data_IF_452506697472
#
_entry.id   IF_452506697472
#
_cell.length_a   1.000
_cell.length_b   1.000
_cell.length_c   1.000
_cell.angle_alpha   90.00
_cell.angle_beta   90.00
_cell.angle_gamma   90.00
#
_symmetry.space_group_name_H-M   'P 1'
#
loop_
_entity.id
_entity.type
_entity.pdbx_description
1 polymer ?
#
# COMPACT_ATOMS: atom_id res chain seq x y z
N UNK A 1 56.64 2.32 -8.49
CA UNK A 1 55.36 1.82 -8.23
C UNK A 1 55.04 1.95 -6.23
N UNK A 2 56.09 1.52 -5.93
CA UNK A 2 55.76 1.50 -4.59
C UNK A 2 56.23 3.03 -3.90
N UNK A 3 56.89 4.15 -4.39
CA UNK A 3 56.46 5.41 -4.08
C UNK A 3 55.66 6.03 -3.91
N UNK A 4 54.48 5.43 -4.91
CA UNK A 4 53.42 6.44 -5.14
C UNK A 4 52.13 5.77 -4.69
N UNK A 5 52.59 4.73 -4.46
CA UNK A 5 51.92 3.84 -3.46
C UNK A 5 51.67 4.22 -2.22
N UNK A 6 52.59 4.26 -1.58
CA UNK A 6 53.13 4.51 -0.46
C UNK A 6 52.74 6.37 0.05
N UNK A 7 52.65 6.73 -0.10
CA UNK A 7 51.83 8.79 -0.11
C UNK A 7 50.59 8.76 -0.24
N UNK A 8 50.21 8.16 -0.68
CA UNK A 8 48.43 7.57 -0.38
C UNK A 8 47.56 6.89 0.72
N UNK A 9 46.31 7.11 1.26
CA UNK A 9 45.62 6.29 1.92
C UNK A 9 45.13 5.32 1.45
N UNK A 10 44.86 4.06 2.17
CA UNK A 10 44.18 2.84 1.72
C UNK A 10 43.38 3.09 0.93
N UNK A 11 42.08 3.71 1.55
CA UNK A 11 40.44 4.10 0.86
C UNK A 11 40.80 5.12 -0.17
N UNK A 12 41.87 5.92 -0.07
CA UNK A 12 41.51 6.64 -1.71
C UNK A 12 42.50 5.74 -2.95
N UNK A 13 43.27 4.78 -2.76
CA UNK A 13 43.70 4.21 -3.62
C UNK A 13 42.38 3.11 -3.98
N UNK A 14 41.65 2.50 -2.89
CA UNK A 14 40.68 1.40 -3.10
C UNK A 14 39.41 2.45 -4.02
N UNK A 15 39.04 3.82 -3.83
CA UNK A 15 37.87 3.87 -3.80
C UNK A 15 37.66 5.61 -5.02
N UNK A 16 38.83 5.92 -5.57
CA UNK A 16 38.50 7.36 -5.80
C UNK A 16 40.20 7.73 -7.10
N UNK A 17 41.38 7.02 -6.46
CA UNK A 17 42.54 7.50 -6.89
C UNK A 17 43.31 6.76 -7.95
N UNK A 18 42.28 5.85 -7.96
CA UNK A 18 43.17 4.46 -9.02
C UNK A 18 43.78 5.08 -10.91
N UNK A 19 42.85 5.85 -11.08
CA UNK A 19 43.14 6.44 -12.38
C UNK A 19 44.05 7.43 -12.61
N UNK A 20 43.89 8.27 -11.20
CA UNK A 20 44.83 9.45 -10.88
C UNK A 20 46.56 8.70 -10.86
N UNK A 21 46.67 7.89 -9.76
CA UNK A 21 47.92 6.78 -9.87
C UNK A 21 48.44 6.24 -11.21
N UNK A 22 47.36 5.67 -11.89
CA UNK A 22 47.98 5.32 -13.13
C UNK A 22 48.67 6.10 -14.41
N UNK A 23 47.95 7.38 -14.10
CA UNK A 23 48.32 8.19 -14.94
C UNK A 23 50.05 8.91 -14.73
N UNK A 24 49.74 8.97 -13.00
CA UNK A 24 51.38 9.28 -12.37
C UNK A 24 52.64 8.61 -12.94
N UNK A 25 51.99 6.87 -12.67
CA UNK A 25 52.87 6.42 -12.51
C UNK A 25 53.23 6.51 -14.33
N UNK A 26 52.41 6.00 -14.93
CA UNK A 26 52.82 5.96 -16.39
C UNK A 26 53.50 7.20 -16.72
N UNK A 27 53.47 8.55 -16.19
CA UNK A 27 54.60 9.63 -16.67
C UNK A 27 55.73 9.38 -15.84
N UNK A 28 56.13 8.47 -15.06
CA UNK A 28 57.29 8.59 -14.25
C UNK A 28 58.32 7.64 -14.90
N UNK A 29 57.18 6.39 -15.00
CA UNK A 29 57.65 5.08 -16.01
C UNK A 29 58.32 6.18 -17.57
N UNK A 30 57.99 6.18 -18.18
CA UNK A 30 57.60 7.03 -19.64
C UNK A 30 59.26 7.74 -19.64
N UNK A 31 58.70 8.93 -18.33
CA UNK A 31 60.22 9.61 -18.31
C UNK A 31 61.82 8.59 -17.94
N UNK A 32 61.73 7.67 -17.41
CA UNK A 32 62.60 6.53 -17.00
C UNK A 32 63.21 6.21 -18.06
N UNK A 33 62.41 5.37 -18.80
CA UNK A 33 62.37 4.52 -19.93
C UNK A 33 63.42 5.89 -21.14
N UNK A 34 62.83 6.69 -21.30
CA UNK A 34 63.09 7.53 -22.12
C UNK A 34 64.93 7.97 -21.54
N UNK A 35 65.00 8.41 -20.61
CA UNK A 35 66.52 8.18 -19.98
C UNK A 35 67.52 7.29 -20.57
N UNK A 36 66.68 5.92 -19.97
CA UNK A 36 67.38 4.40 -20.56
C UNK A 36 67.62 4.45 -22.19
N UNK A 37 67.00 5.20 -22.92
CA UNK A 37 66.66 5.46 -24.23
C UNK A 37 66.64 4.01 -25.32
N UNK A 38 65.40 2.84 -24.29
CA UNK A 38 64.99 1.74 -24.34
C UNK A 38 64.53 1.14 -25.28
N UNK A 39 63.23 2.45 -26.05
CA UNK A 39 63.06 2.44 -27.33
C UNK A 39 61.70 1.99 -26.96
N UNK A 40 61.16 1.99 -25.76
CA UNK A 40 59.68 1.13 -25.73
C UNK A 40 58.70 2.45 -25.55
N UNK A 41 57.67 2.41 -25.45
CA UNK A 41 56.36 3.32 -25.29
C UNK A 41 55.13 2.58 -24.32
N UNK A 42 54.92 2.86 -23.29
CA UNK A 42 53.84 2.37 -22.38
C UNK A 42 52.63 3.23 -22.49
N UNK A 43 51.97 2.32 -23.31
CA UNK A 43 50.42 3.16 -23.83
C UNK A 43 49.71 2.97 -22.23
N UNK A 44 49.13 2.29 -21.60
CA UNK A 44 48.49 1.85 -20.39
C UNK A 44 48.99 1.11 -18.80
N UNK A 45 48.40 1.65 -18.02
CA UNK A 45 49.28 1.19 -16.59
C UNK A 45 48.16 0.89 -15.79
N UNK A 46 47.48 -0.35 -15.50
CA UNK A 46 46.34 -1.05 -14.90
C UNK A 46 46.83 -1.62 -13.41
N UNK A 47 46.69 -1.01 -12.72
CA UNK A 47 46.75 -1.35 -10.91
C UNK A 47 46.01 -2.76 -10.74
N UNK A 48 46.61 -3.45 -10.12
CA UNK A 48 46.28 -5.19 -10.19
C UNK A 48 45.60 -5.01 -8.69
N UNK A 49 44.06 -5.66 -8.56
CA UNK A 49 43.52 -5.78 -7.17
C UNK A 49 44.35 -6.04 -5.91
N UNK A 50 44.27 -5.02 -5.05
CA UNK A 50 45.05 -4.23 -3.71
C UNK A 50 44.33 -5.35 -2.51
N UNK A 51 44.83 -6.45 -2.20
CA UNK A 51 44.16 -7.46 -1.07
C UNK A 51 44.93 -6.71 0.44
N UNK A 52 43.86 -6.28 1.22
CA UNK A 52 44.76 -6.18 2.57
C UNK A 52 45.76 -7.29 2.73
N UNK A 53 46.56 -7.05 3.70
CA UNK A 53 47.49 -8.38 4.43
C UNK A 53 46.87 -9.26 5.24
N UNK A 54 46.71 -10.48 5.31
CA UNK A 54 45.63 -11.46 6.24
C UNK A 54 45.56 -11.03 7.82
N UNK A 55 46.88 -10.45 8.48
CA UNK A 55 47.05 -10.10 9.36
C UNK A 55 45.92 -9.01 10.24
N UNK A 56 45.08 -8.35 9.05
CA UNK A 56 44.11 -7.12 9.26
C UNK A 56 42.71 -6.97 8.68
N UNK A 57 42.75 -8.34 7.66
CA UNK A 57 41.25 -8.41 6.79
C UNK A 57 40.28 -8.60 7.73
N UNK A 58 40.04 -9.37 8.65
CA UNK A 58 39.66 -9.92 9.84
C UNK A 58 38.97 -8.38 9.87
N UNK A 59 39.76 -7.68 10.65
CA UNK A 59 39.31 -5.79 11.39
C UNK A 59 38.65 -4.83 10.62
N UNK A 60 39.03 -5.73 9.32
CA UNK A 60 38.34 -4.43 8.20
C UNK A 60 37.13 -5.05 7.58
N UNK A 61 37.22 -6.19 7.66
CA UNK A 61 35.63 -6.94 7.54
C UNK A 61 34.69 -6.64 8.23
N UNK A 62 35.11 -6.80 9.78
CA UNK A 62 34.14 -6.43 10.91
C UNK A 62 33.67 -4.83 11.19
N UNK A 63 34.96 -3.88 10.57
CA UNK A 63 34.03 -2.45 10.21
C UNK A 63 33.24 -2.32 9.32
N UNK A 64 33.80 -2.80 8.06
CA UNK A 64 32.44 -2.86 6.95
C UNK A 64 31.05 -3.49 7.64
N UNK A 65 31.62 -5.03 8.16
CA UNK A 65 29.69 -5.30 8.38
C UNK A 65 29.15 -4.12 9.49
N UNK A 66 29.84 -4.22 10.29
CA UNK A 66 29.60 -3.31 11.30
C UNK A 66 28.58 -1.77 10.71
N UNK A 67 29.48 -1.44 9.18
CA UNK A 67 28.69 0.21 8.74
C UNK A 67 27.69 -0.24 8.17
N UNK A 68 27.65 -1.69 7.07
CA UNK A 68 26.82 -2.11 6.86
C UNK A 68 25.32 -2.56 7.73
N UNK A 69 25.45 -3.17 8.62
CA UNK A 69 24.57 -3.56 9.75
C UNK A 69 23.67 -2.04 10.09
N UNK A 70 24.57 -0.59 10.34
CA UNK A 70 24.10 0.31 10.65
C UNK A 70 23.41 0.91 9.98
N UNK A 71 23.62 0.85 8.73
CA UNK A 71 22.70 1.22 7.16
C UNK A 71 21.54 0.85 7.37
N UNK A 72 21.41 -0.61 7.48
CA UNK A 72 20.46 -1.55 7.48
C UNK A 72 19.79 -1.12 8.47
N UNK A 73 19.75 -1.24 9.63
CA UNK A 73 19.50 -0.84 10.69
C UNK A 73 18.20 0.49 10.73
N UNK A 74 19.13 1.68 9.99
CA UNK A 74 18.87 3.23 9.78
C UNK A 74 17.31 2.77 8.73
N UNK A 75 17.69 2.53 7.74
CA UNK A 75 16.86 1.80 6.52
C UNK A 75 15.66 1.33 7.56
N UNK A 76 15.86 0.04 8.05
CA UNK A 76 14.78 -0.64 8.44
C UNK A 76 13.70 0.30 9.29
N UNK A 77 14.52 1.30 10.48
CA UNK A 77 13.74 1.92 11.34
C UNK A 77 13.11 3.35 10.33
N UNK A 78 13.38 3.66 9.78
CA UNK A 78 13.02 4.54 8.27
C UNK A 78 12.10 3.71 7.65
N UNK A 79 12.12 2.78 7.47
CA UNK A 79 10.59 2.20 6.66
C UNK A 79 9.32 1.74 7.53
N UNK A 80 9.98 1.52 8.64
CA UNK A 80 8.63 1.58 9.86
C UNK A 80 7.97 2.48 10.28
N UNK A 81 8.97 4.05 10.49
CA UNK A 81 8.49 5.06 10.58
C UNK A 81 7.62 5.89 9.22
N UNK A 82 8.23 5.54 8.28
CA UNK A 82 7.33 6.06 7.03
C UNK A 82 6.34 4.85 6.68
N UNK A 83 6.03 3.98 7.22
CA UNK A 83 4.75 2.76 7.23
C UNK A 83 3.76 2.93 8.29
N UNK A 84 4.16 3.24 9.32
CA UNK A 84 3.55 3.74 10.59
C UNK A 84 2.74 4.26 10.74
N UNK A 85 3.60 6.26 10.16
CA UNK A 85 2.77 7.45 10.69
C UNK A 85 1.83 7.57 9.57
N UNK A 86 1.93 7.54 8.12
CA UNK A 86 0.86 7.52 7.07
C UNK A 86 0.00 6.48 7.12
N UNK A 87 -0.17 5.49 7.97
CA UNK A 87 -0.81 4.90 7.59
C UNK A 87 -2.03 5.06 9.21
N UNK A 88 -1.36 5.48 10.45
CA UNK A 88 -2.33 6.43 11.31
C UNK A 88 -3.22 7.08 10.98
N UNK A 89 -2.20 8.14 10.24
CA UNK A 89 -2.80 9.63 9.60
C UNK A 89 -4.19 9.49 8.80
N UNK A 90 -4.02 7.89 7.65
CA UNK A 90 -4.92 7.60 6.91
C UNK A 90 -6.43 7.03 7.75
N UNK A 91 -6.18 6.29 8.36
CA UNK A 91 -7.26 5.57 9.14
C UNK A 91 -7.70 6.98 9.84
N UNK A 92 -7.19 7.57 10.97
CA UNK A 92 -7.62 8.60 11.22
C UNK A 92 -8.63 9.71 10.44
N UNK A 93 -8.01 10.11 9.23
CA UNK A 93 -8.54 10.73 7.78
C UNK A 93 -10.29 9.61 7.56
N UNK A 94 -9.69 8.24 7.58
CA UNK A 94 -10.49 7.39 7.04
C UNK A 94 -11.78 7.72 7.94
N UNK A 95 -11.67 7.64 9.08
CA UNK A 95 -13.01 7.40 10.51
C UNK A 95 -13.37 8.98 10.56
N UNK A 96 -12.89 10.12 10.19
CA UNK A 96 -13.54 11.07 10.40
C UNK A 96 -14.08 11.85 8.73
N UNK A 97 -13.75 11.21 7.56
CA UNK A 97 -14.53 11.42 6.79
C UNK A 97 -16.06 10.17 6.24
N UNK A 98 -15.68 8.88 7.15
CA UNK A 98 -17.04 8.26 7.65
C UNK A 98 -18.02 8.92 8.33
N UNK A 99 -17.12 9.72 9.83
CA UNK A 99 -18.16 10.13 10.24
C UNK A 99 -19.21 11.30 9.32
N UNK A 100 -18.24 12.03 8.99
CA UNK A 100 -18.66 13.28 8.50
C UNK A 100 -19.94 12.44 7.32
N UNK A 101 -19.45 11.76 6.69
CA UNK A 101 -20.41 11.35 5.68
C UNK A 101 -21.65 10.31 6.22
N UNK A 102 -21.49 9.75 7.36
CA UNK A 102 -23.10 9.57 8.18
C UNK A 102 -23.39 10.17 8.72
N UNK A 103 -22.56 11.67 8.87
CA UNK A 103 -23.60 12.82 9.54
C UNK A 103 -24.36 13.39 8.09
N UNK A 104 -24.10 13.28 7.30
CA UNK A 104 -24.53 14.28 5.86
C UNK A 104 -25.26 12.76 5.23
N UNK A 105 -25.35 11.99 5.61
CA UNK A 105 -26.60 11.13 4.88
C UNK A 105 -27.63 11.07 6.00
N UNK A 106 -27.14 10.86 7.49
CA UNK A 106 -28.55 11.05 8.48
C UNK A 106 -29.37 12.35 8.66
N UNK A 107 -28.81 13.46 8.06
CA UNK A 107 -29.42 14.80 7.89
C UNK A 107 -30.07 14.88 6.70
N UNK A 108 -29.74 14.42 5.43
CA UNK A 108 -29.81 14.29 4.09
C UNK A 108 -31.41 13.43 4.32
N UNK A 109 -31.60 12.49 4.84
CA UNK A 109 -32.46 11.15 4.82
C UNK A 109 -33.33 11.93 5.90
N UNK A 110 -33.40 12.35 6.40
CA UNK A 110 -34.08 13.13 7.47
C UNK A 110 -35.05 14.57 6.69
N UNK A 111 -34.52 15.46 5.82
CA UNK A 111 -34.78 15.82 5.21
C UNK A 111 -35.60 15.49 4.04
N UNK A 112 -35.16 14.34 3.65
CA UNK A 112 -35.98 13.75 2.29
C UNK A 112 -37.41 12.99 2.51
N UNK A 113 -37.45 12.26 4.32
CA UNK A 113 -38.80 11.86 4.65
C UNK A 113 -39.42 12.83 4.86
N UNK A 114 -38.79 14.17 5.74
CA UNK A 114 -40.42 15.53 5.63
C UNK A 114 -40.48 15.77 4.64
N UNK A 115 -39.85 16.17 3.51
CA UNK A 115 -39.98 16.59 2.21
C UNK A 115 -41.24 15.37 1.88
N UNK A 116 -40.65 14.08 1.58
CA UNK A 116 -41.83 12.98 1.13
C UNK A 116 -42.74 13.03 1.88
N UNK A 117 -43.09 13.74 3.59
CA UNK A 117 -43.99 13.26 4.20
C UNK A 117 -45.50 14.52 3.81
N UNK A 118 -44.17 15.93 4.03
CA UNK A 118 -45.11 17.06 3.81
C UNK A 118 -45.92 16.66 2.32
N UNK A 119 -45.08 16.41 1.03
CA UNK A 119 -46.59 16.20 -0.19
C UNK A 119 -47.11 15.11 0.43
N UNK A 120 -47.01 13.80 0.94
CA UNK A 120 -47.83 13.17 1.16
C UNK A 120 -49.38 13.88 1.86
N UNK A 121 -48.67 14.36 3.07
CA UNK A 121 -50.32 15.55 3.69
C UNK A 121 -50.76 16.30 2.89
N UNK A 122 -50.04 17.39 2.12
CA UNK A 122 -51.35 18.06 1.25
C UNK A 122 -51.82 17.31 0.39
N UNK A 123 -51.70 16.05 -0.49
CA UNK A 123 -52.54 15.31 -0.88
C UNK A 123 -52.88 14.18 -0.06
N UNK A 124 -52.93 13.80 0.88
CA UNK A 124 -53.97 13.44 2.14
C UNK A 124 -55.42 14.32 2.46
N UNK A 125 -54.81 15.46 2.49
CA UNK A 125 -55.55 16.55 3.19
C UNK A 125 -56.78 16.99 1.97
N UNK A 126 -56.47 17.13 0.83
CA UNK A 126 -57.20 17.01 -0.15
C UNK A 126 -57.88 15.61 -0.73
N UNK A 127 -57.51 14.76 -0.22
CA UNK A 127 -58.60 13.32 -0.46
C UNK A 127 -58.01 11.65 0.57
N UNK A 128 -58.61 12.22 1.49
CA UNK A 128 -58.29 11.49 2.50
C UNK A 128 -58.66 9.77 2.39
N UNK A 129 -59.68 9.49 2.05
CA UNK A 129 -59.78 8.05 1.56
C UNK A 129 -59.23 7.46 0.52
N UNK A 130 -58.57 7.94 -0.51
CA UNK A 130 -58.35 7.59 -1.96
C UNK A 130 -56.88 7.27 -1.45
N UNK A 131 -55.73 8.32 -0.59
CA UNK A 131 -54.66 8.54 -0.40
C UNK A 131 -54.29 7.36 0.97
N UNK A 132 -55.29 7.02 1.56
CA UNK A 132 -55.31 5.58 2.38
C UNK A 132 -55.02 4.41 1.95
N UNK A 133 -56.26 4.28 0.96
CA UNK A 133 -56.70 2.58 -0.07
C UNK A 133 -55.38 2.68 -0.45
N UNK A 134 -55.00 3.43 -1.51
CA UNK A 134 -53.75 3.52 -2.57
C UNK A 134 -52.35 3.51 -1.51
N UNK A 135 -52.17 3.51 -0.72
CA UNK A 135 -50.97 3.20 0.29
C UNK A 135 -50.98 2.59 1.22
N UNK A 136 -52.22 1.66 1.34
CA UNK A 136 -52.41 0.22 2.11
C UNK A 136 -52.41 -0.91 0.69
N UNK A 137 -52.69 -0.72 -0.37
CA UNK A 137 -52.51 -1.53 -1.34
C UNK A 137 -51.14 -1.46 -2.37
N UNK A 138 -49.88 -0.40 -2.06
CA UNK A 138 -49.09 -0.39 -2.61
C UNK A 138 -48.16 -1.02 -1.66
N UNK A 139 -48.18 -0.79 -0.40
CA UNK A 139 -47.69 -1.25 0.63
C UNK A 139 -47.94 -3.36 0.54
N UNK A 140 -49.31 -3.04 0.39
CA UNK A 140 -49.62 -5.22 0.45
C UNK A 140 -48.57 -5.56 -0.65
N UNK A 141 -48.80 -4.45 -1.58
CA UNK A 141 -48.04 -5.35 -3.29
C UNK A 141 -46.56 -5.32 -2.54
N UNK A 142 -46.08 -4.09 -2.17
CA UNK A 142 -44.78 -4.70 -1.72
C UNK A 142 -44.29 -5.70 -0.83
N UNK A 143 -45.11 -6.04 0.60
CA UNK A 143 -44.74 -6.91 1.38
C UNK A 143 -45.02 -8.20 1.29
N UNK A 144 -46.32 -8.50 0.17
CA UNK A 144 -47.14 -9.22 0.02
C UNK A 144 -46.14 -10.87 -0.93
N UNK A 145 -45.29 -9.91 -1.93
CA UNK A 145 -43.92 -11.13 -2.36
C UNK A 145 -42.98 -11.27 -1.57
N UNK A 146 -42.39 -11.03 -0.32
CA UNK A 146 -41.99 -11.14 0.31
C UNK A 146 -41.80 -12.07 1.81
N UNK A 147 -42.61 -12.21 1.96
CA UNK A 147 -44.27 -13.09 2.72
C UNK A 147 -44.12 -15.14 2.31
N UNK A 148 -43.36 -15.35 1.21
CA UNK A 148 -43.14 -16.59 0.75
C UNK A 148 -44.93 -17.08 0.58
N UNK A 149 -45.10 -18.54 0.58
CA UNK A 149 -46.11 -19.58 -0.14
C UNK A 149 -47.27 -18.50 0.77
N UNK A 150 -48.34 -18.05 0.20
CA UNK A 150 -49.44 -17.61 0.66
C UNK A 150 -50.76 -18.86 0.27
N UNK A 151 -51.03 -19.19 1.23
CA UNK A 151 -52.36 -20.45 1.21
C UNK A 151 -53.38 -19.56 1.51
N UNK A 152 -54.56 -18.88 0.54
CA UNK A 152 -55.63 -17.97 0.70
C UNK A 152 -56.79 -19.00 0.42
N UNK A 153 -57.22 -19.20 1.73
CA UNK A 153 -58.74 -19.75 2.21
C UNK A 153 -59.75 -19.06 2.28
N UNK A 154 -60.61 -19.09 1.55
CA UNK A 154 -62.07 -18.45 1.19
C UNK A 154 -63.32 -19.64 2.74
N UNK A 155 -63.80 -18.26 3.04
CA UNK A 155 -64.28 -18.64 4.45
C UNK A 155 -65.22 -19.99 4.19
N UNK A 156 -65.91 -20.09 3.26
CA UNK A 156 -67.03 -20.85 2.63
C UNK A 156 -66.29 -22.64 2.26
N UNK A 157 -64.72 -22.45 1.94
CA UNK A 157 -64.15 -24.10 2.23
C UNK A 157 -63.95 -24.85 3.33
N UNK A 158 -65.04 -25.32 3.72
CA UNK A 158 -65.18 -25.98 5.13
C UNK A 158 -64.05 -27.61 5.03
N UNK A 159 -63.53 -28.18 3.88
CA UNK A 159 -62.44 -28.97 4.30
C UNK A 159 -61.21 -29.00 2.81
N UNK A 160 -59.73 -29.12 3.15
CA UNK A 160 -58.93 -28.89 2.33
C UNK A 160 -58.16 -29.56 2.70
N UNK A 161 -57.69 -30.04 4.13
CA UNK A 161 -57.09 -30.92 5.22
C UNK A 161 -56.36 -32.23 4.45
N UNK A 162 -57.27 -33.01 4.27
CA UNK A 162 -56.17 -34.14 3.28
C UNK A 162 -55.63 -34.12 1.83
N UNK A 163 -55.73 -32.74 1.47
CA UNK A 163 -55.31 -32.49 0.15
C UNK A 163 -53.79 -31.68 0.14
N UNK A 164 -53.43 -31.14 1.16
CA UNK A 164 -52.01 -30.00 1.59
C UNK A 164 -50.75 -30.77 1.93
N UNK A 165 -50.04 -31.26 0.86
CA UNK A 165 -49.08 -32.12 1.05
C UNK A 165 -48.11 -30.99 1.57
N UNK A 166 -47.77 -30.58 2.61
CA UNK A 166 -46.53 -29.40 3.18
C UNK A 166 -45.50 -29.87 2.53
N UNK A 167 -44.61 -28.97 1.78
CA UNK A 167 -43.18 -29.63 1.91
C UNK A 167 -42.52 -29.42 3.42
N UNK A 168 -42.23 -30.45 3.53
CA UNK A 168 -41.55 -31.17 5.01
C UNK A 168 -39.96 -30.28 4.83
N UNK A 169 -39.58 -28.96 5.64
CA UNK A 169 -38.77 -28.11 5.80
C UNK A 169 -37.54 -29.27 5.94
N UNK A 170 -36.90 -28.85 4.77
CA UNK A 170 -35.30 -28.97 4.48
C UNK A 170 -34.44 -28.36 5.25
N UNK A 171 -34.11 -28.26 6.31
CA UNK A 171 -33.46 -27.81 7.17
C UNK A 171 -31.65 -27.99 7.03
N UNK A 172 -30.73 -26.92 6.14
CA UNK A 172 -29.96 -26.81 5.76
C UNK A 172 -29.65 -25.32 6.03
#
# INVERSE_FOLDING_TARGET
MNEVVGDRTVDEVLTYGRSEMESDCLRKLQTTMEIFNMGIRIEQIQLKNIHPPRAVQASFDEVNRAQQEREERINIANGEYNKSIPKARGLAQQMISGAEGYALQRTNQAKGDVARFSELLVQYEKAPVVTKQRLYLETMNEVLPKMGSKIIIDEDAKQFLPLLNLPTNKQR
#
